data_IF_966689580160
#
_entry.id   IF_966689580160
#
_cell.length_a   1.000
_cell.length_b   1.000
_cell.length_c   1.000
_cell.angle_alpha   90.00
_cell.angle_beta   90.00
_cell.angle_gamma   90.00
#
_symmetry.space_group_name_H-M   'P 1'
#
loop_
_entity.id
_entity.type
_entity.pdbx_description
1 polymer ?
#
# COMPACT_ATOMS: atom_id res chain seq x y z
N UNK A 1 9.11 -23.21 -0.22
CA UNK A 1 9.21 -21.52 -0.87
C UNK A 1 9.84 -20.32 0.08
N UNK A 2 11.12 -19.79 -0.08
CA UNK A 2 11.48 -19.16 0.25
C UNK A 2 10.46 -18.14 1.30
N UNK A 3 8.83 -17.86 0.44
CA UNK A 3 7.88 -16.72 1.26
C UNK A 3 7.02 -17.47 2.01
N UNK A 4 7.74 -18.92 2.96
CA UNK A 4 6.85 -20.08 3.97
C UNK A 4 7.12 -19.98 4.78
N UNK A 5 8.50 -18.87 5.23
CA UNK A 5 9.09 -18.67 6.72
C UNK A 5 8.55 -16.93 6.82
N UNK A 6 8.29 -16.10 6.09
CA UNK A 6 7.73 -14.75 6.03
C UNK A 6 6.91 -14.71 7.35
N UNK A 7 5.70 -15.65 7.71
CA UNK A 7 4.77 -15.01 8.80
C UNK A 7 5.66 -15.33 9.91
N UNK A 8 7.05 -16.21 9.80
CA UNK A 8 7.29 -16.58 11.32
C UNK A 8 8.79 -15.21 11.07
N UNK A 9 8.96 -14.66 10.26
CA UNK A 9 10.58 -14.18 10.29
C UNK A 9 9.93 -12.32 10.12
N UNK A 10 8.43 -12.23 9.59
CA UNK A 10 8.31 -10.80 9.16
C UNK A 10 8.72 -10.49 7.40
N UNK A 11 8.29 -9.63 6.95
CA UNK A 11 8.56 -8.79 5.80
C UNK A 11 8.35 -7.55 5.40
N UNK A 12 9.38 -6.56 5.59
CA UNK A 12 9.50 -5.47 5.74
C UNK A 12 9.28 -4.94 4.24
N UNK A 13 8.85 -3.92 4.43
CA UNK A 13 8.01 -3.48 2.66
C UNK A 13 8.19 -2.03 2.94
N UNK A 14 7.22 -1.37 3.44
CA UNK A 14 7.27 0.56 3.55
C UNK A 14 8.13 0.82 4.58
N UNK A 15 9.30 1.48 4.29
CA UNK A 15 9.95 2.08 5.28
C UNK A 15 10.55 3.73 5.11
N UNK A 16 10.29 4.08 6.19
CA UNK A 16 10.83 5.91 6.06
C UNK A 16 11.75 6.41 6.98
N UNK A 17 12.24 7.03 7.17
CA UNK A 17 13.10 7.75 8.65
C UNK A 17 12.12 9.02 8.86
N UNK A 18 11.87 8.81 10.27
CA UNK A 18 11.00 10.05 10.87
C UNK A 18 12.02 11.39 11.13
N UNK A 19 11.26 12.25 11.63
CA UNK A 19 11.96 13.01 11.98
C UNK A 19 13.22 13.23 13.74
N UNK A 20 12.91 11.96 13.91
CA UNK A 20 13.60 11.44 15.49
C UNK A 20 14.83 10.43 14.55
N UNK A 21 15.11 10.26 13.64
CA UNK A 21 15.85 9.69 13.16
C UNK A 21 15.82 8.16 13.33
N UNK A 22 14.66 7.63 13.40
CA UNK A 22 14.42 6.39 13.57
C UNK A 22 13.42 5.76 12.33
N UNK A 23 14.02 4.59 12.06
CA UNK A 23 13.56 3.60 11.22
C UNK A 23 11.88 3.62 11.37
N UNK A 24 11.04 3.91 10.40
CA UNK A 24 9.36 3.57 10.66
C UNK A 24 9.43 2.39 9.76
N UNK A 25 9.13 0.97 9.76
CA UNK A 25 9.11 0.00 9.00
C UNK A 25 7.65 -0.35 8.85
N UNK A 26 6.75 -0.11 7.71
CA UNK A 26 5.82 -1.24 7.18
C UNK A 26 6.04 -3.35 7.17
N UNK A 27 5.53 -3.45 7.96
CA UNK A 27 5.84 -5.36 8.38
C UNK A 27 4.31 -5.92 7.72
N UNK A 28 4.77 -6.82 6.48
CA UNK A 28 3.10 -7.12 6.25
C UNK A 28 2.94 -8.46 7.05
N UNK A 29 3.14 -8.90 7.58
CA UNK A 29 2.54 -9.83 8.97
C UNK A 29 2.60 -9.26 10.60
N UNK A 30 3.00 -8.39 10.35
CA UNK A 30 3.95 -8.14 12.01
C UNK A 30 3.22 -6.33 12.49
N UNK A 31 2.90 -5.66 11.50
CA UNK A 31 2.64 -4.36 11.34
C UNK A 31 3.29 -3.16 11.21
N UNK A 32 3.17 -2.05 12.43
CA UNK A 32 3.89 -1.17 11.82
C UNK A 32 5.30 -1.50 13.39
N UNK A 33 6.57 -0.69 12.85
CA UNK A 33 7.59 -0.74 13.89
C UNK A 33 8.53 0.14 13.82
N UNK A 34 9.01 1.01 14.87
CA UNK A 34 10.37 1.65 14.92
C UNK A 34 11.29 0.91 14.90
N UNK A 35 12.22 1.26 14.45
CA UNK A 35 13.92 0.55 14.52
C UNK A 35 14.43 1.95 14.52
N UNK A 36 15.81 1.93 15.75
CA UNK A 36 16.83 2.36 15.85
C UNK A 36 17.90 1.86 14.51
N UNK A 37 18.16 2.96 13.47
CA UNK A 37 19.16 2.27 12.34
C UNK A 37 20.70 2.38 13.19
N UNK A 38 20.93 2.72 13.96
CA UNK A 38 22.46 2.63 14.86
C UNK A 38 22.42 0.89 15.90
N UNK A 39 21.36 1.38 16.66
CA UNK A 39 21.83 -0.55 17.11
C UNK A 39 20.71 -1.73 16.88
N UNK A 40 19.99 -0.97 16.23
CA UNK A 40 18.96 -2.47 15.55
C UNK A 40 17.40 -2.63 16.19
N UNK A 41 17.67 -2.17 17.47
CA UNK A 41 16.51 -1.72 18.38
C UNK A 41 15.11 -1.27 17.77
N UNK A 42 14.08 -2.75 17.87
CA UNK A 42 13.15 -2.80 17.26
C UNK A 42 11.71 -2.48 18.18
N UNK A 43 10.97 -1.60 18.13
CA UNK A 43 10.00 -1.43 18.87
C UNK A 43 9.01 -1.82 17.97
N UNK A 44 7.93 -2.27 18.64
CA UNK A 44 6.30 -2.43 17.75
C UNK A 44 5.26 -1.29 18.23
N UNK A 45 5.02 -0.58 17.55
CA UNK A 45 3.65 0.79 17.37
C UNK A 45 2.93 0.60 17.10
N UNK A 46 2.41 -0.48 16.35
CA UNK A 46 0.97 -1.00 15.86
C UNK A 46 0.75 -2.58 15.23
N UNK A 47 -0.01 -3.48 16.10
CA UNK A 47 0.30 -4.74 15.87
C UNK A 47 -0.80 -5.09 14.76
N UNK A 48 -0.67 -5.98 13.92
CA UNK A 48 -1.60 -6.22 12.79
C UNK A 48 -2.92 -6.50 13.27
N UNK A 49 -2.96 -7.68 14.22
CA UNK A 49 -4.07 -7.83 14.92
C UNK A 49 -4.96 -7.13 15.41
N UNK A 50 -4.44 -6.07 15.67
CA UNK A 50 -5.27 -4.67 16.30
C UNK A 50 -6.05 -4.39 15.37
N UNK A 51 -5.60 -3.99 14.26
CA UNK A 51 -6.55 -3.61 12.84
C UNK A 51 -7.01 -2.02 13.08
N UNK A 52 -8.00 -1.94 12.31
CA UNK A 52 -9.08 -0.91 12.08
C UNK A 52 -10.22 -1.30 11.87
N UNK A 53 -11.09 -0.75 12.48
CA UNK A 53 -12.83 -1.34 12.52
C UNK A 53 -12.78 -2.26 12.53
N UNK A 54 -12.44 -2.94 13.38
CA UNK A 54 -12.91 -4.74 14.09
C UNK A 54 -12.22 -5.65 12.82
N UNK A 55 -11.29 -5.12 11.77
CA UNK A 55 -10.63 -5.88 10.53
C UNK A 55 -8.95 -5.52 10.71
N UNK A 56 -8.52 -6.84 11.30
CA UNK A 56 -7.00 -6.98 11.16
C UNK A 56 -6.42 -6.62 9.90
N UNK A 57 -4.87 -6.54 10.09
CA UNK A 57 -4.19 -6.25 9.01
C UNK A 57 -3.53 -7.35 8.11
N UNK A 58 -3.76 -7.50 7.52
CA UNK A 58 -3.50 -8.61 6.71
C UNK A 58 -1.78 -8.31 5.85
N UNK A 59 -1.56 -7.38 5.01
CA UNK A 59 -1.04 -7.31 4.06
C UNK A 59 -0.34 -5.37 4.32
N UNK A 60 0.02 -4.98 5.25
CA UNK A 60 0.71 -3.89 4.91
C UNK A 60 2.00 -3.66 3.70
N UNK A 61 2.00 -2.41 3.18
CA UNK A 61 2.34 -2.30 1.83
C UNK A 61 3.54 -1.28 2.19
N UNK A 62 2.89 0.13 1.22
CA UNK A 62 2.81 1.41 1.25
C UNK A 62 2.64 2.08 2.53
N UNK A 63 4.19 3.09 2.91
CA UNK A 63 3.97 3.82 4.02
C UNK A 63 4.84 5.52 3.94
N UNK A 64 4.03 6.27 4.66
CA UNK A 64 4.63 7.83 4.07
C UNK A 64 4.15 8.70 5.49
N UNK A 65 5.64 9.03 5.73
CA UNK A 65 4.94 9.94 7.03
C UNK A 65 5.19 11.47 6.83
N UNK A 66 3.82 12.61 7.33
CA UNK A 66 3.73 13.73 7.81
C UNK A 66 4.75 14.28 8.04
N UNK A 67 5.83 14.95 7.71
CA UNK A 67 6.51 16.24 8.25
C UNK A 67 6.20 17.05 9.37
N UNK A 68 4.91 17.33 8.60
CA UNK A 68 4.46 18.52 9.58
C UNK A 68 3.50 17.91 10.71
N UNK A 69 2.96 17.07 10.95
CA UNK A 69 2.36 16.21 11.70
C UNK A 69 2.68 15.04 12.68
N UNK A 70 4.00 13.96 11.90
CA UNK A 70 3.90 12.96 12.39
C UNK A 70 2.98 11.82 12.38
N UNK A 71 1.74 12.35 11.15
CA UNK A 71 1.14 11.14 11.11
C UNK A 71 1.67 10.01 10.22
N UNK A 72 1.36 9.08 10.67
CA UNK A 72 2.22 7.78 9.88
C UNK A 72 0.66 7.77 8.58
N UNK A 73 0.59 7.64 7.32
CA UNK A 73 0.29 6.94 6.20
C UNK A 73 0.55 5.72 5.88
N UNK A 74 -0.50 4.86 5.87
CA UNK A 74 0.05 3.38 5.61
C UNK A 74 -0.91 2.78 5.04
N UNK A 75 -0.41 1.25 3.95
CA UNK A 75 -1.77 0.77 2.96
C UNK A 75 -1.87 -0.42 3.59
N UNK A 76 -2.81 -1.32 3.58
CA UNK A 76 -3.00 -2.38 3.74
C UNK A 76 -4.00 -2.91 2.10
N UNK A 77 -3.17 -3.65 1.72
CA UNK A 77 -3.08 -3.91 0.41
C UNK A 77 -4.15 -4.87 -0.35
N UNK A 78 -4.86 -5.71 1.05
CA UNK A 78 -5.90 -6.85 1.09
C UNK A 78 -6.31 -7.29 2.69
N UNK A 79 -6.89 -6.79 2.75
CA UNK A 79 -8.13 -7.00 4.77
C UNK A 79 -8.03 -8.89 4.80
N UNK A 80 -8.05 -9.27 3.82
CA UNK A 80 -8.22 -11.20 3.47
C UNK A 80 -7.29 -11.90 3.14
N UNK A 81 -6.11 -11.27 1.97
CA UNK A 81 -5.31 -11.87 1.51
C UNK A 81 -3.98 -12.05 2.04
N UNK A 82 -2.89 -12.39 3.39
CA UNK A 82 -1.73 -11.80 3.17
C UNK A 82 -1.23 -12.56 2.28
N UNK A 83 -0.27 -11.77 2.13
CA UNK A 83 1.03 -11.61 1.11
C UNK A 83 1.58 -12.95 0.67
N UNK A 84 1.73 -14.00 1.29
CA UNK A 84 1.78 -15.30 0.57
C UNK A 84 1.05 -15.60 -0.62
N UNK A 85 -0.63 -15.13 -0.59
CA UNK A 85 -1.56 -15.18 -1.48
C UNK A 85 -1.71 -14.26 -2.70
N UNK A 86 -0.56 -13.56 -2.80
CA UNK A 86 -0.98 -12.30 -3.58
C UNK A 86 -1.01 -12.99 -4.70
N UNK A 87 -1.09 -13.93 -5.63
CA UNK A 87 -1.46 -14.26 -6.69
C UNK A 87 -2.90 -14.14 -6.99
N UNK A 88 -3.69 -14.97 -5.62
CA UNK A 88 -4.71 -14.74 -5.70
C UNK A 88 -5.46 -13.58 -5.27
N UNK A 89 -5.13 -12.72 -4.62
CA UNK A 89 -5.62 -11.15 -4.50
C UNK A 89 -5.84 -10.41 -5.99
N UNK A 90 -4.17 -10.59 -6.87
CA UNK A 90 -4.17 -10.19 -8.16
C UNK A 90 -5.05 -11.06 -8.96
N UNK A 91 -5.00 -12.04 -9.32
CA UNK A 91 -6.48 -13.07 -9.86
C UNK A 91 -7.71 -12.56 -9.31
N UNK A 92 -8.34 -12.80 -8.10
CA UNK A 92 -9.68 -11.96 -8.13
C UNK A 92 -10.10 -10.96 -8.52
N UNK A 93 -8.96 -9.57 -8.55
CA UNK A 93 -9.37 -8.31 -8.93
C UNK A 93 -10.37 -7.68 -7.72
N UNK A 94 -10.21 -8.32 -6.14
CA UNK A 94 -11.16 -7.87 -5.43
C UNK A 94 -11.04 -6.09 -5.05
N UNK A 95 -11.59 -5.80 -4.33
CA UNK A 95 -11.56 -4.34 -4.19
C UNK A 95 -11.87 -4.13 -1.91
N UNK A 96 -10.79 -4.91 -1.67
CA UNK A 96 -10.28 -5.28 -0.12
C UNK A 96 -9.42 -4.44 0.53
N UNK A 97 -8.64 -3.92 -0.43
CA UNK A 97 -7.34 -2.75 0.34
C UNK A 97 -7.64 -1.64 0.82
N UNK A 98 -7.17 -0.96 2.04
CA UNK A 98 -7.31 0.22 2.36
C UNK A 98 -6.32 1.38 2.61
N UNK A 99 -5.89 2.75 2.59
CA UNK A 99 -5.31 3.32 3.19
C UNK A 99 -5.68 3.88 4.85
N UNK A 100 -4.90 4.06 5.05
CA UNK A 100 -5.59 4.45 6.98
C UNK A 100 -4.17 5.47 7.64
N UNK A 101 -4.12 5.81 8.53
CA UNK A 101 -3.66 6.43 9.53
C UNK A 101 -2.90 5.56 11.32
N UNK A 102 -2.09 6.48 11.11
CA UNK A 102 -1.84 5.94 12.71
C UNK A 102 -1.01 7.50 12.94
N UNK A 103 -1.83 7.81 14.73
CA UNK A 103 -1.00 8.85 15.04
C UNK A 103 -0.31 8.14 16.35
N UNK A 104 1.25 8.30 16.03
CA UNK A 104 1.87 7.65 17.68
C UNK A 104 1.82 8.47 18.54
N UNK A 105 1.40 9.43 18.79
CA UNK A 105 0.80 10.23 20.09
C UNK A 105 -0.30 9.74 21.00
N UNK A 106 -1.43 9.50 19.74
CA UNK A 106 -2.59 8.74 20.67
C UNK A 106 -2.34 7.67 20.42
N UNK A 107 -1.79 7.30 20.11
CA UNK A 107 -2.02 5.52 19.16
C UNK A 107 -2.94 5.08 18.37
N UNK A 108 -4.07 6.18 18.14
CA UNK A 108 -5.38 6.09 17.29
C UNK A 108 -4.60 5.87 15.78
N UNK A 109 -5.54 4.87 15.21
CA UNK A 109 -5.69 4.17 13.78
C UNK A 109 -6.91 4.83 13.23
N UNK A 110 -6.60 5.48 11.82
CA UNK A 110 -8.29 5.44 10.96
C UNK A 110 -8.16 5.06 9.28
N UNK A 111 -9.36 4.72 9.24
CA UNK A 111 -9.48 4.82 8.07
C UNK A 111 -9.84 5.77 6.91
N UNK A 112 -8.93 6.25 6.42
CA UNK A 112 -9.39 7.08 5.30
C UNK A 112 -10.31 6.54 4.09
N UNK A 113 -9.74 5.57 2.98
CA UNK A 113 -10.66 4.92 2.17
C UNK A 113 -10.52 3.75 2.51
N UNK A 114 -11.36 2.99 2.46
CA UNK A 114 -11.47 1.35 1.43
C UNK A 114 -11.70 1.46 0.28
N UNK A 115 -12.46 -0.21 0.05
CA UNK A 115 -12.50 -0.69 -1.32
C UNK A 115 -11.53 -0.53 -2.40
N UNK A 116 -10.09 -0.48 -2.04
CA UNK A 116 -9.47 0.00 -2.95
C UNK A 116 -8.84 -1.42 -3.54
N UNK A 117 -8.22 -1.08 -4.69
CA UNK A 117 -7.52 -2.46 -5.51
C UNK A 117 -6.32 -2.71 -5.43
N UNK A 118 -5.82 -3.36 -4.43
CA UNK A 118 -5.06 -3.13 -4.02
C UNK A 118 -3.76 -2.28 -3.73
N UNK A 119 -3.98 -1.29 -2.98
CA UNK A 119 -2.94 -0.24 -2.92
C UNK A 119 -1.74 -0.84 -2.23
N UNK A 120 -0.23 -0.15 -3.12
CA UNK A 120 1.04 -0.72 -2.69
C UNK A 120 1.53 0.94 -2.60
N UNK A 121 1.74 1.28 -3.13
CA UNK A 121 2.61 2.62 -3.24
C UNK A 121 1.45 4.17 -2.83
N UNK A 122 2.30 4.34 -1.81
CA UNK A 122 2.09 5.88 -1.37
C UNK A 122 2.93 7.60 -1.33
N UNK A 123 2.37 8.27 -1.40
CA UNK A 123 3.26 9.34 -2.26
C UNK A 123 2.74 10.53 -1.18
N UNK A 124 3.26 11.44 -0.35
CA UNK A 124 2.52 12.55 -0.25
C UNK A 124 2.93 13.85 -0.78
N UNK A 125 2.08 14.90 -1.04
CA UNK A 125 2.56 16.23 -1.92
C UNK A 125 3.72 16.93 -0.90
N UNK A 126 4.35 17.90 -1.73
CA UNK A 126 5.48 18.48 -0.69
C UNK A 126 4.41 19.28 0.14
N UNK A 127 3.53 20.24 -0.02
CA UNK A 127 2.65 20.45 1.00
C UNK A 127 1.46 19.95 1.50
N UNK A 128 1.70 18.56 2.00
CA UNK A 128 0.97 17.72 2.40
C UNK A 128 -0.63 17.96 2.11
N UNK A 129 -0.97 18.51 1.08
CA UNK A 129 -2.28 18.63 0.41
C UNK A 129 -3.14 17.46 -0.41
N UNK A 130 -2.29 16.90 -0.56
CA UNK A 130 -2.70 15.68 -1.15
C UNK A 130 -1.56 14.51 -0.97
N UNK A 131 -2.21 12.85 -0.75
CA UNK A 131 -1.95 11.81 -1.17
C UNK A 131 -1.78 11.11 -2.77
N UNK A 132 -0.78 10.61 -3.14
CA UNK A 132 -1.00 9.97 -4.21
C UNK A 132 -1.32 8.10 -3.71
N UNK A 133 -1.46 7.45 -4.38
CA UNK A 133 -1.93 6.03 -4.30
C UNK A 133 -2.15 5.38 -5.23
N UNK A 134 -0.91 4.36 -5.56
CA UNK A 134 -0.90 3.54 -6.15
C UNK A 134 -2.12 2.41 -6.14
N UNK A 135 -3.17 1.76 -7.40
CA UNK A 135 -3.71 1.05 -7.06
C UNK A 135 -3.52 -0.47 -8.42
N UNK A 136 -2.56 -1.19 -7.84
CA UNK A 136 -1.45 -1.73 -8.14
C UNK A 136 -2.35 -2.72 -9.08
N UNK A 137 -3.95 -3.48 -8.67
CA UNK A 137 -3.94 -4.70 -9.73
C UNK A 137 -5.06 -4.06 -10.66
N UNK A 138 -5.82 -3.01 -10.87
CA UNK A 138 -6.19 -1.97 -11.74
C UNK A 138 -4.90 -1.50 -12.50
N UNK A 139 -4.25 -0.88 -12.68
CA UNK A 139 -3.17 0.04 -12.78
C UNK A 139 -3.50 1.12 -13.23
N UNK A 140 -3.61 2.01 -11.94
CA UNK A 140 -4.42 3.14 -11.55
C UNK A 140 -3.32 3.65 -10.48
N UNK A 141 -3.51 4.98 -10.52
CA UNK A 141 -2.73 6.32 -9.49
C UNK A 141 -4.04 7.10 -9.26
N UNK A 142 -4.88 7.32 -8.00
CA UNK A 142 -5.48 7.82 -7.24
C UNK A 142 -4.60 9.16 -6.92
N UNK A 143 -5.71 10.41 -6.83
CA UNK A 143 -5.15 11.05 -5.94
C UNK A 143 -6.49 11.29 -4.40
N UNK A 144 -5.87 11.47 -3.31
CA UNK A 144 -6.62 11.69 -2.32
C UNK A 144 -6.10 13.09 -1.82
N UNK A 145 -7.23 13.79 -2.21
CA UNK A 145 -7.22 15.23 -0.76
C UNK A 145 -7.17 15.46 0.70
N UNK A 146 -6.08 15.79 1.50
CA UNK A 146 -6.07 15.49 2.55
C UNK A 146 -6.75 17.28 3.41
N UNK A 147 -6.49 18.42 2.29
CA UNK A 147 -6.35 19.53 2.54
C UNK A 147 -7.87 20.45 1.93
N UNK A 148 -8.34 21.34 2.12
CA UNK A 148 -8.67 22.60 1.18
C UNK A 148 -10.36 21.86 0.63
N UNK A 149 -11.18 22.59 -0.12
CA UNK A 149 -12.37 22.23 -0.55
C UNK A 149 -13.04 20.85 -0.88
N UNK A 150 -11.71 20.11 -1.07
CA UNK A 150 -11.77 18.65 -1.92
C UNK A 150 -11.54 17.49 -0.52
N UNK A 151 -11.02 18.17 0.67
CA UNK A 151 -10.78 17.30 1.44
C UNK A 151 -11.32 15.83 1.63
N UNK A 152 -11.05 14.74 2.09
CA UNK A 152 -11.31 13.83 2.06
C UNK A 152 -12.22 13.02 0.77
N UNK A 153 -12.08 13.59 -0.56
CA UNK A 153 -12.17 13.03 -1.42
C UNK A 153 -10.91 12.07 -2.13
N UNK A 154 -11.60 11.51 -3.21
CA UNK A 154 -10.65 10.82 -4.43
C UNK A 154 -11.00 11.26 -5.96
N UNK A 155 -9.66 11.19 -6.37
CA UNK A 155 -9.91 10.92 -8.04
C UNK A 155 -8.97 10.33 -8.81
N UNK A 156 -9.25 9.78 -9.76
CA UNK A 156 -8.16 8.99 -10.58
C UNK A 156 -7.45 9.95 -11.62
N UNK A 157 -5.79 10.29 -11.44
CA UNK A 157 -5.09 10.43 -11.71
C UNK A 157 -4.56 10.43 -13.37
N UNK A 158 -3.85 8.71 -13.42
CA UNK A 158 -3.89 8.21 -14.32
C UNK A 158 -4.58 6.95 -14.24
N UNK A 159 -4.58 6.23 -15.42
CA UNK A 159 -5.43 5.31 -15.22
C UNK A 159 -4.92 4.64 -16.81
N UNK A 160 -5.01 3.22 -16.71
CA UNK A 160 -4.86 2.51 -18.10
C UNK A 160 -3.44 2.25 -18.51
N UNK A 161 -2.37 2.45 -16.88
CA UNK A 161 -0.89 2.29 -16.76
C UNK A 161 -0.17 1.51 -17.96
N UNK A 162 0.84 1.79 -18.56
CA UNK A 162 1.69 0.85 -19.67
C UNK A 162 2.11 -0.03 -18.61
N UNK A 163 1.57 -0.54 -17.24
CA UNK A 163 2.19 -1.57 -16.14
C UNK A 163 1.63 -1.13 -15.18
N UNK A 164 1.85 -2.49 -14.33
CA UNK A 164 1.04 -2.47 -12.94
C UNK A 164 1.83 -1.32 -11.78
N UNK A 165 1.52 -0.08 -11.56
CA UNK A 165 1.88 0.94 -10.85
C UNK A 165 2.30 0.06 -8.99
N UNK A 166 3.17 0.36 -9.13
CA UNK A 166 3.35 0.17 -7.36
C UNK A 166 3.78 1.36 -6.70
N UNK A 167 5.50 1.45 -5.73
CA UNK A 167 6.11 1.88 -4.90
C UNK A 167 5.58 3.97 -5.77
N UNK A 168 5.66 4.48 -5.41
CA UNK A 168 5.39 6.30 -5.89
C UNK A 168 6.19 6.62 -4.81
N UNK A 169 7.33 7.49 -5.46
CA UNK A 169 8.38 8.66 -4.87
C UNK A 169 8.40 9.79 -5.46
N UNK A 170 8.15 10.90 -4.56
CA UNK A 170 8.25 12.04 -4.81
C UNK A 170 9.79 12.47 -5.23
N UNK A 171 10.06 13.11 -6.31
CA UNK A 171 11.39 13.47 -6.74
C UNK A 171 12.04 15.06 -6.70
N UNK A 172 13.12 14.87 -5.83
CA UNK A 172 13.93 16.70 -6.01
C UNK A 172 13.20 17.35 -7.06
N UNK A 173 12.76 17.31 -8.27
CA UNK A 173 12.13 18.55 -9.12
C UNK A 173 10.48 18.37 -8.84
N UNK A 174 9.81 18.10 -7.44
CA UNK A 174 8.65 17.85 -7.56
C UNK A 174 7.52 17.08 -8.10
N UNK A 175 7.99 16.20 -9.43
CA UNK A 175 7.69 15.51 -9.92
C UNK A 175 7.34 13.88 -8.87
N UNK A 176 6.31 13.17 -10.02
CA UNK A 176 6.49 11.73 -8.59
C UNK A 176 6.82 10.52 -10.00
N UNK A 177 7.65 9.79 -9.52
CA UNK A 177 8.22 8.24 -9.85
C UNK A 177 7.49 7.83 -9.71
N UNK A 178 7.22 6.65 -10.23
CA UNK A 178 5.92 5.75 -10.37
C UNK A 178 6.54 4.29 -10.90
N UNK A 179 7.13 3.31 -9.86
CA UNK A 179 7.74 1.69 -10.10
C UNK A 179 6.55 0.90 -10.40
N UNK A 180 6.78 0.52 -11.91
CA UNK A 180 5.94 -0.33 -12.54
C UNK A 180 6.38 -2.05 -12.18
N UNK A 181 5.43 -2.70 -11.58
CA UNK A 181 6.23 -4.26 -11.14
C UNK A 181 6.26 -4.67 -12.41
N UNK A 182 5.45 -4.76 -13.15
CA UNK A 182 5.14 -5.57 -14.79
C UNK A 182 4.80 -4.76 -15.66
N UNK A 183 5.32 -4.52 -16.81
CA UNK A 183 5.16 -3.50 -17.89
C UNK A 183 4.08 -4.89 -18.77
N UNK A 184 2.66 -4.12 -19.04
CA UNK A 184 1.69 -4.25 -19.73
C UNK A 184 1.70 -4.33 -21.75
N UNK A 185 2.90 -4.19 -21.84
CA UNK A 185 3.51 -4.41 -23.49
C UNK A 185 3.09 -6.18 -23.96
N UNK A 186 2.44 -5.89 -25.34
CA UNK A 186 2.18 -6.74 -25.71
C UNK A 186 3.33 -7.64 -26.53
N UNK A 187 3.48 -8.89 -25.40
CA UNK A 187 4.27 -9.52 -26.42
C UNK A 187 3.36 -10.63 -26.75
N UNK A 188 3.49 -12.09 -27.93
CA UNK A 188 2.75 -12.82 -28.11
C UNK A 188 1.72 -13.28 -27.97
N UNK A 189 0.85 -12.62 -26.46
CA UNK A 189 -0.23 -12.69 -25.27
C UNK A 189 -0.08 -11.78 -24.71
N UNK A 190 -1.62 -11.30 -24.60
CA UNK A 190 -1.79 -10.10 -23.53
C UNK A 190 -1.33 -10.23 -22.08
N UNK A 191 -0.90 -9.41 -21.54
CA UNK A 191 -0.65 -9.68 -20.06
C UNK A 191 -1.79 -10.78 -18.93
N UNK A 192 -1.01 -11.60 -18.65
CA UNK A 192 -2.16 -12.89 -17.61
C UNK A 192 -3.53 -12.02 -17.58
N UNK A 193 -3.18 -10.77 -16.59
CA UNK A 193 -4.24 -10.03 -15.66
C UNK A 193 -5.60 -9.62 -16.83
N UNK A 194 -4.80 -8.94 -17.88
CA UNK A 194 -5.94 -8.30 -19.02
C UNK A 194 -6.53 -9.66 -19.55
N UNK A 195 -5.80 -11.20 -20.27
CA UNK A 195 -6.59 -12.17 -20.74
C UNK A 195 -7.72 -12.71 -19.71
N UNK A 196 -7.32 -12.63 -18.25
CA UNK A 196 -8.72 -13.22 -17.30
C UNK A 196 -9.73 -12.01 -16.90
N UNK A 197 -9.29 -11.01 -17.15
CA UNK A 197 -9.89 -9.36 -16.78
C UNK A 197 -11.33 -9.63 -17.39
N UNK A 198 -11.66 -10.00 -18.33
CA UNK A 198 -13.06 -10.21 -18.73
C UNK A 198 -13.93 -11.11 -18.47
N UNK A 199 -13.63 -12.29 -17.56
CA UNK A 199 -14.19 -14.06 -17.53
C UNK A 199 -14.00 -14.04 -15.56
N UNK A 200 -14.67 -13.09 -15.08
CA UNK A 200 -15.38 -13.43 -13.83
C UNK A 200 -15.32 -14.99 -13.30
N UNK A 201 -16.20 -15.71 -13.90
CA UNK A 201 -15.87 -17.59 -13.50
C UNK A 201 -14.53 -17.89 -13.60
N UNK A 202 -13.73 -17.79 -14.55
CA UNK A 202 -12.15 -17.85 -14.67
C UNK A 202 -11.41 -17.96 -13.37
N UNK A 203 -11.67 -16.25 -12.98
CA UNK A 203 -11.32 -15.76 -11.47
C UNK A 203 -11.60 -16.57 -10.55
N UNK A 204 -12.77 -16.64 -10.64
CA UNK A 204 -13.40 -17.55 -8.92
C UNK A 204 -13.04 -19.04 -9.25
N UNK A 205 -12.73 -19.49 -10.61
CA UNK A 205 -11.79 -21.26 -10.65
C UNK A 205 -10.55 -21.03 -9.94
N UNK A 206 -9.78 -20.11 -10.57
CA UNK A 206 -8.14 -19.83 -10.14
C UNK A 206 -7.96 -19.71 -8.81
N UNK A 207 -9.16 -18.95 -8.24
CA UNK A 207 -9.08 -18.25 -6.84
C UNK A 207 -9.74 -19.19 -5.80
N UNK A 208 -9.65 -20.55 -6.16
CA UNK A 208 -10.21 -21.82 -5.21
C UNK A 208 -9.33 -22.94 -5.40
#
# INVERSE_FOLDING_TARGET
SRTDYEPVCGRPHGVRLDSGGQLIVADSYFGLFSVDPQTGHKTLLLDSKTGADGVPFAFLNGLEISSQTGIIYFTDSSSRWGRRHVKLEVIETNALGRLLTFDPVSGRVGVLLDGLYMPNGIALSPDESFLLLAETSIGCVLRYWLKGPKAGTKEVIMNNMPGYPDNIRLSDRGTFLVGLTTTRFRKLMPPFLDLIGPYPAVKRFLAK
#
